data_IF_747820519267
#
_entry.id   IF_747820519267
#
_cell.length_a   1.000
_cell.length_b   1.000
_cell.length_c   1.000
_cell.angle_alpha   90.00
_cell.angle_beta   90.00
_cell.angle_gamma   90.00
#
_symmetry.space_group_name_H-M   'P 1'
#
loop_
_entity.id
_entity.type
_entity.pdbx_description
1 polymer ?
#
# COMPACT_ATOMS: atom_id res chain seq x y z
N UNK A 1 21.94 8.82 -7.23
CA UNK A 1 21.86 8.90 -5.83
C UNK A 1 20.89 9.71 -5.50
N UNK A 2 19.38 9.73 -5.51
CA UNK A 2 18.48 10.51 -4.77
C UNK A 2 18.55 10.64 -3.63
N UNK A 3 19.06 11.72 -3.07
CA UNK A 3 19.73 12.20 -1.52
C UNK A 3 18.46 12.26 -0.92
N UNK A 4 18.12 11.27 0.26
CA UNK A 4 17.23 11.45 1.46
C UNK A 4 17.36 12.68 1.89
N UNK A 5 16.46 13.47 1.75
CA UNK A 5 16.16 14.76 2.42
C UNK A 5 15.21 14.43 3.28
N UNK A 6 15.81 13.94 4.64
CA UNK A 6 14.58 13.54 5.65
C UNK A 6 13.57 15.02 5.79
N UNK A 7 12.42 14.91 5.38
CA UNK A 7 10.84 15.87 5.27
C UNK A 7 10.89 16.08 6.69
N UNK A 8 11.82 16.66 7.39
CA UNK A 8 12.17 17.00 8.64
C UNK A 8 10.72 18.46 8.61
N UNK A 9 9.88 18.33 9.63
CA UNK A 9 8.55 19.17 9.67
C UNK A 9 7.65 18.71 10.17
N UNK A 10 6.95 17.90 10.27
CA UNK A 10 5.87 16.81 10.49
C UNK A 10 5.76 16.51 11.74
N UNK A 11 5.13 16.36 12.65
CA UNK A 11 5.29 15.50 13.91
C UNK A 11 4.94 13.78 13.06
N UNK A 12 5.88 12.95 13.46
CA UNK A 12 5.96 11.81 13.08
C UNK A 12 4.55 11.17 13.41
N UNK A 13 3.70 11.20 12.68
CA UNK A 13 2.38 10.33 13.84
C UNK A 13 2.64 9.09 13.59
N UNK A 14 2.51 7.99 14.47
CA UNK A 14 3.37 6.89 14.48
C UNK A 14 1.94 6.41 14.12
N UNK A 15 2.70 5.23 12.92
CA UNK A 15 1.58 4.13 11.70
C UNK A 15 1.08 3.64 12.43
N UNK A 16 -0.23 3.99 13.24
CA UNK A 16 -1.25 3.13 13.58
C UNK A 16 -1.86 2.19 12.76
N UNK A 17 -1.58 0.98 12.54
CA UNK A 17 -2.08 0.00 11.47
C UNK A 17 -1.06 -0.67 10.13
N UNK A 18 -1.81 -1.22 9.73
CA UNK A 18 -0.99 -2.11 8.22
C UNK A 18 -1.36 -0.61 6.99
N UNK A 19 -0.51 -0.45 5.94
CA UNK A 19 -1.00 0.06 4.60
C UNK A 19 -0.93 -0.46 3.90
N UNK A 20 -1.52 -1.03 2.46
CA UNK A 20 -1.55 -1.97 1.39
C UNK A 20 -1.50 -0.83 0.37
N UNK A 21 -0.49 -0.92 -0.54
CA UNK A 21 -0.53 0.15 -1.18
C UNK A 21 -0.38 -1.07 -3.11
N UNK A 22 -1.55 -0.57 -3.45
CA UNK A 22 -1.92 -1.37 -4.77
C UNK A 22 -2.15 -0.96 -6.17
N UNK A 23 -0.99 -1.83 -6.58
CA UNK A 23 -0.40 -1.02 -7.96
C UNK A 23 -1.85 -0.74 -9.37
N UNK A 24 -2.35 0.10 -9.12
CA UNK A 24 -3.26 0.52 -9.96
C UNK A 24 -3.11 1.37 -11.51
N UNK A 25 -1.87 1.64 -12.22
CA UNK A 25 -1.45 2.34 -12.99
C UNK A 25 -2.08 1.39 -14.43
N UNK A 26 -2.40 2.81 -15.01
CA UNK A 26 -2.72 1.81 -16.89
C UNK A 26 -1.88 2.19 -17.78
N UNK A 27 -1.09 3.22 -17.27
CA UNK A 27 -0.21 3.44 -18.58
C UNK A 27 1.16 2.69 -19.02
N UNK A 28 1.47 2.07 -18.08
CA UNK A 28 2.98 1.11 -18.38
C UNK A 28 2.45 -0.37 -18.56
N UNK A 29 1.49 -0.89 -17.78
CA UNK A 29 0.43 -1.83 -17.95
C UNK A 29 -0.67 -1.59 -17.46
N UNK A 30 -1.27 -2.28 -18.74
CA UNK A 30 -2.96 -2.03 -18.61
C UNK A 30 -3.54 -2.73 -17.62
N UNK A 31 -2.85 -4.17 -16.99
CA UNK A 31 -3.70 -4.85 -16.63
C UNK A 31 -3.37 -4.34 -15.04
N UNK A 32 -2.82 -3.36 -14.59
CA UNK A 32 -2.50 -3.20 -12.97
C UNK A 32 -3.97 -2.05 -12.77
N UNK A 33 -3.81 -1.40 -14.27
CA UNK A 33 -5.23 -0.61 -14.12
C UNK A 33 -6.38 -1.15 -14.34
N UNK A 34 -6.33 -2.42 -14.86
CA UNK A 34 -7.94 -3.42 -14.61
C UNK A 34 -7.77 -4.45 -13.22
N UNK A 35 -6.66 -4.89 -12.77
CA UNK A 35 -6.31 -5.70 -11.51
C UNK A 35 -6.51 -4.94 -10.61
N UNK A 36 -6.15 -3.76 -10.43
CA UNK A 36 -5.93 -2.93 -9.16
C UNK A 36 -7.17 -2.46 -8.38
N UNK A 37 -8.19 -1.38 -9.00
CA UNK A 37 -9.23 -1.21 -8.93
C UNK A 37 -10.25 -2.42 -8.06
N UNK A 38 -10.30 -3.67 -8.54
CA UNK A 38 -10.66 -4.87 -8.20
C UNK A 38 -10.58 -5.11 -7.22
N UNK A 39 -8.83 -5.35 -6.50
CA UNK A 39 -8.16 -5.45 -5.38
C UNK A 39 -8.68 -5.05 -4.93
N UNK A 40 -8.75 -3.36 -4.67
CA UNK A 40 -8.88 -2.46 -4.10
C UNK A 40 -10.00 -2.57 -3.02
N UNK A 41 -11.15 -2.72 -4.13
CA UNK A 41 -12.62 -3.08 -3.93
C UNK A 41 -12.78 -3.73 -2.98
N UNK A 42 -12.77 -5.16 -3.52
CA UNK A 42 -11.85 -6.53 -2.82
C UNK A 42 -11.53 -6.64 -1.46
N UNK A 43 -10.25 -5.70 -1.08
CA UNK A 43 -9.96 -5.97 0.13
C UNK A 43 -10.85 -4.69 1.01
N UNK A 44 -11.23 -3.83 1.05
CA UNK A 44 -12.13 -3.06 1.55
C UNK A 44 -13.75 -3.53 2.05
N UNK A 45 -13.67 -4.43 0.92
CA UNK A 45 -14.72 -5.69 1.61
C UNK A 45 -14.45 -5.86 2.56
N UNK A 46 -13.74 -6.89 2.12
CA UNK A 46 -13.19 -8.00 3.54
C UNK A 46 -12.81 -7.23 4.73
N UNK A 47 -12.02 -5.77 4.86
CA UNK A 47 -11.67 -5.02 6.11
C UNK A 47 -12.99 -4.60 6.75
N UNK A 48 -13.97 -4.52 5.88
CA UNK A 48 -15.22 -3.69 6.69
C UNK A 48 -15.74 -5.15 7.26
N UNK A 49 -16.17 -6.77 6.72
CA UNK A 49 -16.74 -7.72 7.07
C UNK A 49 -15.87 -8.43 8.72
N UNK A 50 -14.62 -7.80 8.49
CA UNK A 50 -13.47 -8.46 9.60
C UNK A 50 -13.55 -7.55 10.52
N UNK A 51 -14.22 -6.26 10.58
CA UNK A 51 -13.86 -5.29 11.70
C UNK A 51 -12.99 -4.69 11.82
N UNK A 52 -12.17 -4.43 10.57
CA UNK A 52 -10.78 -4.10 10.54
C UNK A 52 -10.46 -2.83 9.89
N UNK A 53 -11.33 -2.04 9.85
CA UNK A 53 -11.15 -0.42 8.94
C UNK A 53 -10.36 0.25 10.05
N UNK A 54 -10.18 0.33 11.14
CA UNK A 54 -9.05 0.83 12.16
C UNK A 54 -7.82 0.82 12.11
N UNK A 55 -7.63 -0.78 11.17
CA UNK A 55 -6.46 -0.93 11.75
C UNK A 55 -5.63 -0.87 10.38
N UNK A 56 -6.04 -1.69 9.26
CA UNK A 56 -5.69 -1.69 7.64
C UNK A 56 -6.58 -0.71 6.66
N UNK A 57 -5.68 -0.06 6.06
CA UNK A 57 -5.67 0.85 4.73
C UNK A 57 -5.30 0.25 3.57
N UNK A 58 -5.89 0.77 2.73
CA UNK A 58 -5.49 0.18 1.76
C UNK A 58 -5.87 1.62 0.49
N UNK A 59 -4.74 2.06 -0.44
CA UNK A 59 -4.95 2.71 -1.49
C UNK A 59 -3.99 2.38 -2.60
N UNK A 60 -4.56 2.94 -3.69
CA UNK A 60 -3.89 2.75 -4.57
C UNK A 60 -2.40 3.39 -5.23
N UNK A 61 -1.59 3.15 -5.85
CA UNK A 61 -0.67 3.51 -6.01
C UNK A 61 -0.07 3.60 -7.69
N UNK A 62 0.99 4.32 -7.71
CA UNK A 62 2.10 4.33 -8.90
C UNK A 62 2.32 2.95 -9.25
N UNK A 63 3.12 3.23 -10.61
CA UNK A 63 4.22 1.91 -10.88
C UNK A 63 4.75 1.56 -9.96
N UNK A 64 4.61 0.62 -9.02
CA UNK A 64 5.75 -0.10 -8.06
C UNK A 64 7.11 -1.12 -8.49
N UNK A 65 6.22 -1.49 -10.16
CA UNK A 65 7.34 -2.93 -10.51
C UNK A 65 6.84 -3.65 -10.89
N UNK A 66 7.27 -5.10 -11.21
CA UNK A 66 7.01 -6.67 -11.13
C UNK A 66 5.44 -6.68 -11.64
N UNK A 67 5.24 -5.54 -12.98
CA UNK A 67 4.22 -6.17 -13.57
C UNK A 67 3.87 -7.44 -14.61
N UNK A 68 4.89 -8.16 -14.60
CA UNK A 68 4.72 -9.53 -14.80
C UNK A 68 3.65 -10.39 -13.92
N UNK A 69 3.52 -9.74 -12.71
CA UNK A 69 2.51 -10.51 -11.62
C UNK A 69 1.33 -9.16 -11.33
N UNK A 70 0.62 -7.76 -12.28
CA UNK A 70 -0.14 -7.31 -12.23
C UNK A 70 -1.52 -7.62 -11.44
N UNK A 71 -1.53 -6.07 -10.67
CA UNK A 71 -2.33 -6.44 -9.24
C UNK A 71 -1.49 -6.95 -8.38
N UNK A 72 -0.34 -6.47 -8.52
CA UNK A 72 0.50 -6.89 -7.42
C UNK A 72 0.34 -5.39 -6.21
N UNK A 73 0.79 -5.85 -5.19
CA UNK A 73 0.86 -4.70 -3.93
C UNK A 73 2.41 -4.50 -3.50
N UNK A 74 2.37 -3.89 -1.99
CA UNK A 74 3.09 -3.59 -1.06
C UNK A 74 2.61 -3.08 0.24
N UNK A 75 2.98 -4.18 1.37
CA UNK A 75 2.40 -3.78 2.70
C UNK A 75 3.79 -3.29 3.60
N UNK A 76 3.01 -2.50 4.22
CA UNK A 76 4.05 -1.70 5.65
C UNK A 76 2.84 -1.82 6.98
N UNK A 77 3.74 -2.20 7.69
CA UNK A 77 3.05 -2.83 8.94
C UNK A 77 4.08 -2.37 9.98
N UNK A 78 3.67 -1.51 11.05
CA UNK A 78 4.58 -1.72 12.53
C UNK A 78 4.68 -3.08 13.13
N UNK A 79 6.03 -2.94 13.50
CA UNK A 79 6.58 -4.25 14.17
C UNK A 79 6.84 -4.22 15.55
N UNK A 80 6.82 -4.73 16.35
CA UNK A 80 6.99 -4.97 18.30
C UNK A 80 7.97 -3.78 18.63
N UNK A 81 8.83 -3.64 17.66
CA UNK A 81 9.77 -2.66 18.18
C UNK A 81 9.69 -1.02 17.73
N UNK A 82 8.85 -1.06 17.41
CA UNK A 82 8.12 0.39 16.36
C UNK A 82 8.76 0.87 15.16
N UNK A 83 9.47 -0.14 15.01
CA UNK A 83 9.94 -0.04 12.81
C UNK A 83 8.91 -0.28 12.34
N UNK A 84 8.83 0.57 11.17
CA UNK A 84 7.91 0.03 10.11
C UNK A 84 8.96 -0.75 9.45
N UNK A 85 8.03 -1.94 8.93
CA UNK A 85 8.54 -3.21 7.89
C UNK A 85 7.71 -3.34 6.83
N UNK A 86 8.63 -3.13 5.87
CA UNK A 86 7.45 -3.68 4.60
C UNK A 86 7.60 -4.90 4.09
N UNK A 87 6.90 -5.58 3.31
CA UNK A 87 6.64 -6.95 2.36
C UNK A 87 6.22 -6.61 0.96
N UNK A 88 7.06 -6.91 0.16
CA UNK A 88 6.43 -6.85 -1.35
C UNK A 88 6.96 -7.88 -2.05
#
# INVERSE_FOLDING_TARGET
MVGCKSWGGGVQDAMTGSYIFVCAHGKRDVRCGVCGPILIDKLNEEIQLKGLKNKIFVMACSHIGGHKYAGNLITFSPRQDGKIMGHW
#
